data_IF_562712125281
#
_entry.id   IF_562712125281
#
_cell.length_a   1.000
_cell.length_b   1.000
_cell.length_c   1.000
_cell.angle_alpha   90.00
_cell.angle_beta   90.00
_cell.angle_gamma   90.00
#
_symmetry.space_group_name_H-M   'P 1'
#
loop_
_entity.id
_entity.type
_entity.pdbx_description
1 polymer ?
#
# COMPACT_ATOMS: atom_id res chain seq x y z
N UNK A 1 25.56 13.55 -2.87
CA UNK A 1 24.42 12.41 -3.02
C UNK A 1 23.99 12.09 -4.35
N UNK A 2 23.87 12.99 -5.19
CA UNK A 2 23.32 12.18 -6.41
C UNK A 2 24.28 11.58 -7.03
N UNK A 3 25.83 11.22 -6.89
CA UNK A 3 26.37 10.55 -7.80
C UNK A 3 26.43 9.33 -6.80
N UNK A 4 26.16 9.21 -5.25
CA UNK A 4 26.42 8.10 -4.61
C UNK A 4 25.67 6.76 -4.53
N UNK A 5 24.04 7.34 -4.77
CA UNK A 5 23.14 6.43 -5.28
C UNK A 5 22.85 5.88 -6.62
N UNK A 6 23.96 6.72 -8.16
CA UNK A 6 23.70 6.14 -9.03
C UNK A 6 24.35 5.48 -9.32
N UNK A 7 25.26 5.25 -8.36
CA UNK A 7 26.42 3.99 -8.77
C UNK A 7 26.15 2.44 -8.10
N UNK A 8 24.85 2.05 -8.75
CA UNK A 8 24.46 0.61 -8.59
C UNK A 8 25.16 -0.78 -8.84
N UNK A 9 25.97 -1.02 -7.72
CA UNK A 9 26.95 -2.49 -8.40
C UNK A 9 26.66 -3.95 -7.21
N UNK A 10 25.98 -3.19 -6.38
CA UNK A 10 25.66 -4.43 -5.08
C UNK A 10 24.62 -5.10 -5.18
N UNK A 11 23.89 -4.62 -5.38
CA UNK A 11 22.35 -4.94 -5.34
C UNK A 11 21.67 -4.81 -6.50
N UNK A 12 20.71 -5.20 -7.37
CA UNK A 12 20.19 -5.28 -8.56
C UNK A 12 18.85 -4.38 -8.48
N UNK A 13 18.29 -3.52 -8.84
CA UNK A 13 16.90 -2.80 -8.73
C UNK A 13 16.57 -4.03 -9.81
N UNK A 14 15.05 -4.58 -9.41
CA UNK A 14 14.01 -5.05 -10.04
C UNK A 14 13.39 -4.22 -11.05
N UNK A 15 13.29 -4.76 -12.37
CA UNK A 15 12.15 -4.28 -13.25
C UNK A 15 10.99 -5.08 -13.07
N UNK A 16 10.10 -3.85 -12.68
CA UNK A 16 8.58 -4.99 -12.34
C UNK A 16 7.46 -4.44 -13.73
N UNK A 17 6.57 -5.45 -13.64
CA UNK A 17 5.72 -4.60 -14.54
C UNK A 17 4.40 -4.17 -13.72
N UNK A 18 4.27 -3.45 -13.71
CA UNK A 18 3.08 -2.86 -12.57
C UNK A 18 2.13 -2.76 -13.29
N UNK A 19 1.98 -2.25 -14.96
CA UNK A 19 0.60 -2.41 -15.41
C UNK A 19 -0.29 -3.22 -14.91
N UNK A 20 0.47 -4.92 -15.05
CA UNK A 20 -0.78 -5.49 -14.76
C UNK A 20 -1.34 -5.78 -13.54
N UNK A 21 -0.90 -4.69 -12.70
CA UNK A 21 -1.51 -4.94 -11.60
C UNK A 21 -2.43 -4.11 -11.18
N UNK A 22 -2.41 -3.40 -12.37
CA UNK A 22 -4.25 -2.30 -12.29
C UNK A 22 -5.11 -2.70 -13.51
N UNK A 23 -4.60 -4.18 -13.84
CA UNK A 23 -6.00 -4.17 -14.84
C UNK A 23 -6.98 -4.81 -14.00
N UNK A 24 -8.29 -4.60 -14.98
CA UNK A 24 -9.42 -4.55 -14.43
C UNK A 24 -9.76 -5.70 -14.77
N UNK A 25 -10.32 -6.03 -12.96
CA UNK A 25 -10.78 -7.67 -12.86
C UNK A 25 -12.17 -7.35 -12.99
N UNK A 26 -13.13 -8.57 -13.90
CA UNK A 26 -14.16 -9.06 -13.72
C UNK A 26 -14.61 -9.75 -12.87
N UNK A 27 -15.65 -9.44 -12.39
CA UNK A 27 -16.51 -10.20 -11.06
C UNK A 27 -17.21 -11.27 -11.81
N UNK A 28 -16.76 -12.64 -11.07
CA UNK A 28 -17.42 -13.71 -11.83
C UNK A 28 -18.91 -14.65 -11.40
N UNK A 29 -19.08 -13.31 -9.70
CA UNK A 29 -20.52 -13.80 -9.44
C UNK A 29 -20.00 -14.72 -8.56
N UNK A 30 -18.69 -15.57 -8.20
CA UNK A 30 -18.55 -17.00 -7.56
C UNK A 30 -18.79 -16.39 -6.21
N UNK A 31 -19.79 -17.29 -5.32
CA UNK A 31 -19.67 -17.82 -3.88
C UNK A 31 -18.22 -18.82 -3.42
N UNK A 32 -17.36 -18.27 -2.26
CA UNK A 32 -16.11 -19.41 -2.41
C UNK A 32 -16.90 -20.42 -1.79
N UNK A 33 -16.27 -21.77 -2.08
CA UNK A 33 -16.41 -23.24 -1.22
C UNK A 33 -16.01 -22.98 0.04
N UNK A 34 -15.97 -24.07 1.14
CA UNK A 34 -15.34 -23.69 2.13
C UNK A 34 -14.04 -24.62 1.89
N UNK A 35 -13.34 -25.42 0.81
CA UNK A 35 -11.92 -24.97 0.61
C UNK A 35 -11.35 -24.19 0.43
N UNK A 36 -12.19 -24.06 -0.71
CA UNK A 36 -11.23 -22.31 -1.25
C UNK A 36 -11.28 -21.10 -0.14
N UNK A 37 -12.30 -20.90 0.53
CA UNK A 37 -12.20 -19.80 1.95
C UNK A 37 -10.96 -20.31 2.65
N UNK A 38 -10.65 -21.97 2.76
CA UNK A 38 -9.60 -22.52 3.90
C UNK A 38 -8.36 -21.85 3.37
N UNK A 39 -8.53 -22.08 1.53
CA UNK A 39 -7.38 -21.74 1.24
C UNK A 39 -6.86 -19.95 1.30
N UNK A 40 -8.11 -19.20 0.73
CA UNK A 40 -7.80 -17.62 0.93
C UNK A 40 -7.23 -17.60 2.19
N UNK A 41 -8.12 -18.01 3.07
CA UNK A 41 -7.50 -17.57 4.60
C UNK A 41 -6.43 -17.55 4.68
N UNK A 42 -5.69 -19.25 4.74
CA UNK A 42 -4.13 -19.38 4.53
C UNK A 42 -3.00 -18.72 4.13
N UNK A 43 -3.54 -17.99 2.69
CA UNK A 43 -2.37 -17.52 2.11
C UNK A 43 -2.64 -15.55 2.86
N UNK A 44 -4.33 -15.79 2.97
CA UNK A 44 -3.78 -14.10 4.23
C UNK A 44 -3.12 -13.76 4.95
N UNK A 45 -3.66 -15.09 6.14
CA UNK A 45 -3.07 -15.79 7.58
C UNK A 45 -1.32 -15.49 7.28
N UNK A 46 -1.10 -16.61 6.24
CA UNK A 46 0.47 -15.98 6.12
C UNK A 46 1.41 -14.92 5.32
N UNK A 47 0.12 -14.44 4.53
CA UNK A 47 0.70 -12.66 4.06
C UNK A 47 0.84 -12.03 5.32
N UNK A 48 -0.42 -11.72 6.45
CA UNK A 48 -0.04 -10.93 7.61
C UNK A 48 1.00 -11.14 7.89
N UNK A 49 1.27 -12.45 8.37
CA UNK A 49 2.48 -12.84 9.36
C UNK A 49 4.07 -12.50 8.92
N UNK A 50 4.12 -12.39 7.59
CA UNK A 50 5.02 -11.85 6.70
C UNK A 50 5.58 -10.25 6.26
N UNK A 51 4.38 -9.50 6.54
CA UNK A 51 4.70 -8.43 6.68
C UNK A 51 4.57 -7.42 8.25
N UNK A 52 4.18 -8.31 9.08
CA UNK A 52 3.88 -7.49 10.69
C UNK A 52 5.13 -7.69 11.47
N UNK A 53 5.72 -8.96 10.92
CA UNK A 53 7.07 -8.90 11.74
C UNK A 53 8.16 -7.73 11.38
N UNK A 54 7.91 -6.97 10.03
CA UNK A 54 9.12 -5.92 10.14
C UNK A 54 8.37 -4.82 11.05
N UNK A 55 6.98 -4.57 11.11
CA UNK A 55 6.94 -3.24 12.08
C UNK A 55 7.71 -3.02 13.35
N UNK A 56 7.70 -3.68 13.78
CA UNK A 56 8.84 -3.23 15.08
C UNK A 56 10.38 -2.41 14.54
N UNK A 57 10.72 -3.08 13.49
CA UNK A 57 11.86 -3.11 12.90
C UNK A 57 11.62 -1.19 12.52
N UNK A 58 10.69 -0.97 11.70
CA UNK A 58 10.26 0.25 10.88
C UNK A 58 10.34 1.36 12.22
N UNK A 59 9.43 0.85 12.97
CA UNK A 59 9.41 1.95 14.05
C UNK A 59 10.30 2.20 14.64
N UNK A 60 11.29 1.19 15.27
CA UNK A 60 12.59 1.29 15.55
C UNK A 60 13.72 2.31 15.02
N UNK A 61 13.50 2.09 13.96
CA UNK A 61 14.43 3.05 13.00
C UNK A 61 14.06 4.06 12.77
N UNK A 62 12.70 4.73 12.66
CA UNK A 62 12.39 6.02 12.88
C UNK A 62 12.32 6.61 14.01
N UNK A 63 12.23 5.89 15.44
CA UNK A 63 13.02 6.14 16.50
C UNK A 63 14.46 6.70 16.62
N UNK A 64 15.13 5.88 16.48
CA UNK A 64 16.69 5.63 16.62
C UNK A 64 16.93 7.30 15.29
N UNK A 65 16.65 7.32 13.94
CA UNK A 65 16.47 8.65 13.10
C UNK A 65 16.05 10.28 13.92
N UNK A 66 14.89 9.93 14.64
CA UNK A 66 14.20 10.78 14.85
C UNK A 66 15.34 12.29 15.45
N UNK A 67 16.08 12.12 15.71
CA UNK A 67 17.00 13.75 15.72
C UNK A 67 18.14 13.51 14.99
N UNK A 68 18.24 12.30 14.31
CA UNK A 68 19.33 12.80 13.05
C UNK A 68 18.46 14.00 11.92
N UNK A 69 18.97 15.03 12.04
CA UNK A 69 18.89 16.14 10.77
C UNK A 69 19.80 16.39 9.68
N UNK A 70 20.67 15.32 9.15
CA UNK A 70 21.19 15.25 8.35
C UNK A 70 20.37 14.70 7.03
N UNK A 71 20.59 15.01 5.86
CA UNK A 71 20.14 15.14 4.28
C UNK A 71 19.41 12.98 4.31
N UNK A 72 20.36 12.65 4.41
CA UNK A 72 20.28 10.99 4.43
C UNK A 72 19.29 10.49 5.47
N UNK A 73 19.26 10.92 6.84
CA UNK A 73 18.52 10.58 7.90
C UNK A 73 16.79 11.13 7.34
N UNK A 74 16.78 12.10 6.34
CA UNK A 74 15.51 13.12 6.38
C UNK A 74 14.74 11.86 4.87
N UNK A 75 16.03 11.55 3.99
CA UNK A 75 15.38 11.04 2.52
C UNK A 75 14.71 9.37 3.34
N UNK A 76 15.50 9.04 4.07
CA UNK A 76 15.48 7.26 4.40
C UNK A 76 14.20 7.13 5.57
N UNK A 77 13.84 8.25 6.53
CA UNK A 77 12.47 8.39 7.12
C UNK A 77 11.33 8.51 6.84
N UNK A 78 11.71 9.27 5.30
CA UNK A 78 10.41 9.65 4.56
C UNK A 78 10.05 8.56 3.93
N UNK A 79 10.85 7.86 3.61
CA UNK A 79 10.69 6.71 2.74
C UNK A 79 10.35 5.54 3.71
N UNK A 80 10.60 5.23 4.76
CA UNK A 80 10.15 4.23 6.00
C UNK A 80 8.95 4.62 6.64
N UNK A 81 8.38 5.82 6.61
CA UNK A 81 7.18 6.39 7.37
C UNK A 81 6.34 5.85 5.62
N UNK A 82 6.69 6.00 4.57
CA UNK A 82 5.64 5.76 3.49
C UNK A 82 5.62 4.46 3.49
N UNK A 83 6.54 3.41 3.47
CA UNK A 83 6.50 1.81 3.66
C UNK A 83 5.91 1.60 4.93
N UNK A 84 5.91 2.05 6.04
CA UNK A 84 5.02 1.99 7.33
C UNK A 84 3.42 2.01 7.22
N UNK A 85 3.13 3.11 6.56
CA UNK A 85 1.62 3.45 5.84
C UNK A 85 1.04 2.19 5.02
N UNK A 86 1.89 1.88 3.82
CA UNK A 86 1.65 0.50 2.79
C UNK A 86 1.11 -0.02 3.27
N UNK A 87 2.39 -0.95 4.16
CA UNK A 87 2.17 -2.14 5.48
C UNK A 87 1.02 -2.50 6.31
N UNK A 88 0.95 -1.00 6.80
CA UNK A 88 -0.36 -1.78 7.75
C UNK A 88 -1.50 -1.14 7.13
N UNK A 89 -1.79 -0.41 6.13
CA UNK A 89 -2.98 -0.21 5.36
C UNK A 89 -3.23 -1.87 4.41
N UNK A 90 -2.40 -2.47 3.74
CA UNK A 90 -1.98 -3.64 3.29
C UNK A 90 -2.57 -4.81 4.22
N UNK A 91 -2.31 -4.68 5.71
CA UNK A 91 -2.38 -5.94 6.84
C UNK A 91 -3.78 -5.76 7.17
N UNK A 92 -4.28 -4.32 7.55
CA UNK A 92 -5.77 -3.88 7.76
C UNK A 92 -6.82 -3.87 6.29
N UNK A 93 -6.57 -4.44 5.46
CA UNK A 93 -7.09 -4.50 4.40
C UNK A 93 -6.77 -6.13 4.55
N UNK A 94 -6.40 -7.05 4.47
CA UNK A 94 -6.29 -7.94 4.08
C UNK A 94 -7.24 -8.88 6.24
N UNK A 95 -6.76 -8.04 7.40
CA UNK A 95 -7.76 -9.04 7.92
C UNK A 95 -9.14 -8.55 7.72
N UNK A 96 -9.41 -7.18 7.46
CA UNK A 96 -10.75 -7.01 7.22
C UNK A 96 -11.75 -7.76 6.26
N UNK A 97 -10.98 -8.52 4.91
CA UNK A 97 -11.16 -9.36 4.34
C UNK A 97 -10.81 -10.65 4.61
N UNK A 98 -10.49 -10.53 5.33
CA UNK A 98 -10.33 -12.27 6.08
C UNK A 98 -11.74 -12.43 6.86
N UNK A 99 -11.83 -11.37 7.49
CA UNK A 99 -13.41 -11.26 8.69
C UNK A 99 -14.59 -11.47 8.05
N UNK A 100 -14.50 -10.71 6.57
CA UNK A 100 -15.40 -10.51 5.63
C UNK A 100 -15.67 -12.22 5.01
N UNK A 101 -14.55 -12.94 4.94
CA UNK A 101 -14.60 -14.35 4.43
C UNK A 101 -15.58 -15.43 5.41
N UNK A 102 -14.91 -14.99 6.77
CA UNK A 102 -15.19 -15.90 7.73
C UNK A 102 -16.48 -15.76 8.58
N UNK A 103 -16.81 -14.46 8.19
CA UNK A 103 -18.46 -14.11 8.99
C UNK A 103 -19.19 -15.22 8.50
N UNK A 104 -19.91 -16.09 9.98
CA UNK A 104 -20.90 -16.37 9.81
C UNK A 104 -22.70 -15.93 9.51
N UNK A 105 -22.67 -15.26 10.36
CA UNK A 105 -23.92 -14.10 10.85
C UNK A 105 -24.07 -13.10 9.68
N UNK A 106 -25.03 -13.00 8.73
CA UNK A 106 -24.90 -12.02 7.92
C UNK A 106 -24.86 -10.60 8.08
N UNK A 107 -25.02 -10.10 9.66
CA UNK A 107 -24.87 -8.95 9.97
C UNK A 107 -23.32 -8.71 10.11
N UNK A 108 -22.40 -9.94 10.40
CA UNK A 108 -20.95 -9.55 10.68
C UNK A 108 -20.69 -9.37 9.47
N UNK A 109 -20.92 -10.24 8.12
CA UNK A 109 -20.28 -9.97 6.95
C UNK A 109 -20.66 -8.39 6.71
N UNK A 110 -22.13 -8.02 6.35
CA UNK A 110 -22.23 -6.65 5.76
C UNK A 110 -21.74 -5.74 6.86
N UNK A 111 -20.98 -5.99 7.81
CA UNK A 111 -20.17 -5.03 9.17
C UNK A 111 -19.15 -4.62 8.12
N UNK A 112 -18.24 -6.19 8.13
CA UNK A 112 -16.93 -5.91 7.98
C UNK A 112 -17.00 -5.77 6.30
N UNK A 113 -17.74 -5.71 5.36
CA UNK A 113 -17.48 -5.10 4.55
C UNK A 113 -18.20 -3.51 4.36
N UNK A 114 -18.17 -2.90 5.18
CA UNK A 114 -18.37 -1.82 5.20
C UNK A 114 -17.06 -1.14 5.65
N UNK A 115 -16.41 -2.00 6.62
CA UNK A 115 -15.16 -1.85 7.06
C UNK A 115 -14.04 -1.96 6.56
N UNK A 116 -14.14 -3.04 5.80
CA UNK A 116 -13.03 -2.50 4.22
C UNK A 116 -13.24 -1.75 3.59
N UNK A 117 -14.01 -1.06 3.28
CA UNK A 117 -14.76 0.07 1.66
C UNK A 117 -14.47 0.94 2.22
N UNK A 118 -14.31 1.43 4.03
CA UNK A 118 -13.65 2.69 4.44
C UNK A 118 -12.50 2.06 4.39
N UNK A 119 -11.56 1.40 4.73
CA UNK A 119 -9.72 0.75 4.40
C UNK A 119 -9.35 1.43 3.12
N UNK A 120 -10.49 1.11 1.62
CA UNK A 120 -10.15 0.72 0.66
C UNK A 120 -10.21 2.18 0.32
N UNK A 121 -10.71 3.02 0.33
CA UNK A 121 -11.08 4.46 0.14
C UNK A 121 -10.20 5.46 0.97
N UNK A 122 -10.48 5.33 2.53
CA UNK A 122 -9.30 6.27 2.91
C UNK A 122 -7.84 6.08 2.69
N UNK A 123 -7.31 4.44 3.00
CA UNK A 123 -6.51 4.12 1.96
C UNK A 123 -5.83 4.34 0.79
N UNK A 124 -6.90 4.35 0.34
CA UNK A 124 -6.23 5.12 -1.44
C UNK A 124 -5.88 6.31 -1.32
N UNK A 125 -6.68 6.89 -0.62
CA UNK A 125 -7.01 8.78 -0.56
C UNK A 125 -5.58 9.32 0.05
N UNK A 126 -5.18 8.30 1.23
CA UNK A 126 -4.05 8.60 1.87
C UNK A 126 -2.80 8.24 0.84
N UNK A 127 -2.82 7.19 0.36
CA UNK A 127 -1.69 6.58 -0.41
C UNK A 127 -1.41 7.73 -1.73
N UNK A 128 -2.44 8.14 -2.58
CA UNK A 128 -2.58 8.87 -3.87
C UNK A 128 -3.41 10.03 -3.77
N UNK A 129 -4.27 9.43 -3.21
CA UNK A 129 -5.75 10.72 -3.17
C UNK A 129 -6.67 10.84 -4.31
N UNK A 130 -7.34 11.62 -4.42
CA UNK A 130 -8.57 11.15 -5.38
C UNK A 130 -8.65 13.03 -6.46
N UNK A 131 -8.03 13.73 -5.99
CA UNK A 131 -7.98 15.00 -6.49
C UNK A 131 -6.27 15.73 -6.48
N UNK A 132 -6.49 17.17 -7.19
CA UNK A 132 -5.19 17.70 -6.51
C UNK A 132 -4.79 17.83 -5.04
N UNK A 133 -5.51 18.52 -4.44
CA UNK A 133 -5.71 18.68 -3.09
C UNK A 133 -5.45 17.53 -2.37
N UNK A 134 -6.13 16.43 -2.24
CA UNK A 134 -6.08 15.57 -1.28
C UNK A 134 -4.42 14.83 -2.60
N UNK A 135 -4.32 14.62 -3.33
CA UNK A 135 -2.63 14.10 -3.57
C UNK A 135 -1.49 14.72 -3.91
N UNK A 136 -1.78 16.31 -3.34
CA UNK A 136 -0.79 16.90 -2.75
C UNK A 136 -0.04 17.00 -1.17
N UNK A 137 -1.39 15.84 -0.16
CA UNK A 137 -0.89 15.78 1.25
C UNK A 137 -0.79 13.77 0.91
N UNK A 138 -0.89 13.59 -0.11
CA UNK A 138 -0.71 11.83 -0.04
C UNK A 138 1.13 11.55 0.50
N UNK A 139 0.89 10.48 0.84
CA UNK A 139 1.94 9.82 0.91
C UNK A 139 3.07 9.45 0.10
N UNK A 140 2.27 8.54 -1.06
CA UNK A 140 3.26 9.04 -2.97
C UNK A 140 4.20 10.48 -3.06
N UNK A 141 3.28 12.03 -2.36
CA UNK A 141 3.74 13.08 -2.98
C UNK A 141 4.40 13.41 -2.17
N UNK A 142 4.55 12.89 -0.96
CA UNK A 142 5.70 13.03 0.06
C UNK A 142 7.26 12.64 -0.73
N UNK A 143 7.76 11.22 -1.48
CA UNK A 143 8.41 10.96 -2.89
C UNK A 143 9.01 11.83 -3.46
N UNK A 144 8.00 12.48 -4.22
CA UNK A 144 8.39 13.07 -5.33
C UNK A 144 9.47 14.09 -5.11
N UNK A 145 9.97 15.31 -3.89
CA UNK A 145 11.27 15.62 -3.74
C UNK A 145 11.86 15.30 -3.70
N UNK A 146 12.13 13.82 -3.71
CA UNK A 146 13.42 12.78 -3.27
C UNK A 146 13.57 12.18 -4.07
N UNK A 147 12.82 12.12 -5.19
CA UNK A 147 13.04 11.48 -6.84
C UNK A 147 14.52 11.98 -7.26
N UNK A 148 15.13 13.09 -6.93
CA UNK A 148 16.36 13.77 -7.44
C UNK A 148 17.60 13.10 -6.81
N UNK A 149 17.40 12.41 -5.93
CA UNK A 149 18.61 11.66 -5.19
C UNK A 149 18.70 9.89 -5.77
N UNK A 150 18.05 9.70 -6.60
CA UNK A 150 17.62 8.53 -7.33
C UNK A 150 18.08 8.50 -8.90
N UNK A 151 18.69 7.20 -9.44
CA UNK A 151 18.93 6.58 -10.76
C UNK A 151 17.54 6.68 -11.42
N UNK A 152 17.84 6.96 -12.54
CA UNK A 152 16.98 7.40 -13.92
C UNK A 152 15.99 6.30 -13.88
N UNK A 153 16.84 4.98 -13.35
CA UNK A 153 15.69 3.43 -13.45
C UNK A 153 15.02 3.88 -12.47
N UNK A 154 14.87 4.10 -11.52
CA UNK A 154 14.05 4.62 -10.31
C UNK A 154 13.23 5.69 -10.51
N UNK A 155 13.75 6.38 -11.10
CA UNK A 155 12.61 7.76 -11.39
C UNK A 155 11.82 7.24 -12.57
N UNK A 156 12.02 6.30 -13.52
CA UNK A 156 11.22 5.98 -14.85
C UNK A 156 10.22 4.93 -14.05
N UNK A 157 9.75 3.99 -13.01
CA UNK A 157 9.04 3.18 -12.36
C UNK A 157 8.92 4.27 -11.29
N UNK A 158 9.17 5.10 -10.61
CA UNK A 158 8.45 6.25 -9.93
C UNK A 158 7.24 7.14 -10.98
N UNK A 159 7.47 7.52 -12.31
CA UNK A 159 6.28 7.96 -13.52
C UNK A 159 5.40 7.36 -13.81
N UNK A 160 5.96 5.77 -13.65
CA UNK A 160 5.16 4.65 -14.21
C UNK A 160 3.67 4.29 -13.41
N UNK A 161 4.36 4.67 -12.48
CA UNK A 161 3.85 4.17 -11.15
C UNK A 161 2.57 5.53 -10.40
N UNK A 162 3.26 6.54 -10.89
CA UNK A 162 2.05 8.15 -10.58
C UNK A 162 1.23 7.68 -12.07
N UNK A 163 1.44 7.46 -13.08
CA UNK A 163 0.63 7.33 -14.05
C UNK A 163 -0.73 6.56 -13.63
N UNK A 164 -0.10 5.22 -13.40
CA UNK A 164 -1.07 4.29 -13.15
C UNK A 164 -1.90 4.46 -11.87
N UNK A 165 -1.66 5.22 -10.81
CA UNK A 165 -2.03 5.50 -9.48
C UNK A 165 -3.02 6.79 -10.06
N UNK A 166 -2.87 7.66 -10.23
CA UNK A 166 -3.81 8.93 -11.38
C UNK A 166 -4.45 7.99 -11.98
N UNK A 167 -4.72 7.30 -13.11
CA UNK A 167 -5.70 6.61 -13.86
C UNK A 167 -6.09 6.13 -12.81
N UNK A 168 -6.01 5.29 -11.66
CA UNK A 168 -7.01 4.63 -10.98
C UNK A 168 -7.58 5.41 -9.83
N UNK A 169 -7.05 6.22 -9.52
CA UNK A 169 -7.64 7.42 -8.58
C UNK A 169 -9.18 8.21 -9.65
N UNK A 170 -9.23 8.08 -10.74
CA UNK A 170 -9.93 8.61 -11.49
C UNK A 170 -11.61 7.67 -11.85
N UNK A 171 -10.86 6.15 -12.26
CA UNK A 171 -12.08 5.19 -12.88
C UNK A 171 -12.34 4.47 -11.74
N UNK A 172 -12.23 4.07 -10.36
CA UNK A 172 -12.25 3.37 -9.40
C UNK A 172 -13.51 4.19 -8.99
N UNK A 173 -14.80 2.73 -8.39
CA UNK A 173 -15.55 3.15 -7.56
C UNK A 173 -15.33 3.93 -6.33
N UNK A 174 -14.41 3.30 -5.61
CA UNK A 174 -14.02 4.14 -4.21
C UNK A 174 -14.78 3.84 -3.09
N UNK A 175 -15.79 3.30 -3.20
CA UNK A 175 -17.01 3.19 -2.33
C UNK A 175 -17.35 4.61 -1.71
N UNK A 176 -17.01 5.60 -2.02
CA UNK A 176 -17.33 6.88 -1.40
C UNK A 176 -18.25 7.14 -0.49
N UNK A 177 -19.75 6.85 -1.13
CA UNK A 177 -20.65 6.94 -0.39
C UNK A 177 -20.81 5.53 0.78
N UNK A 178 -20.30 4.45 0.92
CA UNK A 178 -20.31 3.65 2.04
C UNK A 178 -19.54 4.21 2.80
N UNK A 179 -18.14 4.81 2.56
CA UNK A 179 -17.52 5.24 3.49
C UNK A 179 -17.79 6.23 4.30
N UNK A 180 -18.72 7.26 3.83
CA UNK A 180 -19.20 8.26 4.42
C UNK A 180 -20.57 7.67 5.35
N UNK A 181 -21.00 6.72 5.23
CA UNK A 181 -22.11 6.06 5.95
C UNK A 181 -21.40 6.15 7.04
N UNK A 182 -20.85 5.49 6.94
CA UNK A 182 -19.68 4.22 8.10
C UNK A 182 -18.88 5.16 8.83
N UNK A 183 -18.30 6.69 8.45
CA UNK A 183 -17.54 7.37 8.76
C UNK A 183 -18.46 8.43 10.00
N UNK A 184 -19.53 8.77 9.44
CA UNK A 184 -20.56 9.66 9.77
C UNK A 184 -21.67 9.40 10.40
N UNK A 185 -21.74 7.68 10.95
CA UNK A 185 -22.66 7.33 11.19
C UNK A 185 -24.26 7.27 10.54
N UNK A 186 -24.51 8.12 9.42
CA UNK A 186 -25.83 8.02 8.89
C UNK A 186 -26.81 6.72 8.96
N UNK A 187 -27.30 7.16 10.19
CA UNK A 187 -28.43 5.55 10.61
C UNK A 187 -28.90 5.09 9.83
N UNK A 188 -29.80 6.11 8.97
CA UNK A 188 -30.67 6.11 7.74
C UNK A 188 -30.48 5.13 6.43
N UNK A 189 -29.37 5.92 6.42
CA UNK A 189 -28.31 5.56 5.10
C UNK A 189 -27.39 4.04 5.39
N UNK A 190 -26.81 4.17 6.43
CA UNK A 190 -26.22 2.20 7.07
C UNK A 190 -27.16 1.49 6.79
N UNK A 191 -28.38 1.64 7.89
CA UNK A 191 -29.56 0.76 7.51
C UNK A 191 -30.01 0.33 5.95
N UNK A 192 -30.16 0.93 5.12
CA UNK A 192 -30.54 0.62 3.74
C UNK A 192 -28.89 0.22 2.92
N UNK A 193 -27.63 0.87 3.17
CA UNK A 193 -27.27 -0.25 2.54
C UNK A 193 -26.50 -1.24 3.02
N UNK A 194 -26.55 -1.56 4.47
CA UNK A 194 -26.87 -3.32 5.27
C UNK A 194 -28.02 -3.69 4.45
N UNK A 195 -28.89 -3.47 3.71
CA UNK A 195 -29.98 -3.99 2.97
C UNK A 195 -29.75 -4.60 2.01
N UNK A 196 -28.55 -3.90 1.08
CA UNK A 196 -27.97 -4.41 -0.22
C UNK A 196 -27.42 -6.01 -0.27
N UNK A 197 -27.65 -6.93 -1.25
CA UNK A 197 -27.15 -8.13 -1.76
C UNK A 197 -25.88 -7.82 -1.41
N UNK A 198 -25.20 -8.39 -0.87
CA UNK A 198 -23.41 -8.86 -0.78
C UNK A 198 -23.44 -9.74 -1.98
N UNK A 199 -22.73 -9.28 -3.18
CA UNK A 199 -21.58 -10.29 -4.24
C UNK A 199 -20.44 -10.15 -3.52
N UNK A 200 -20.00 -11.66 -2.88
CA UNK A 200 -18.86 -11.70 -2.24
C UNK A 200 -17.23 -11.56 -3.13
N UNK A 201 -17.79 -12.23 -4.16
CA UNK A 201 -16.28 -11.70 -5.58
C UNK A 201 -16.62 -10.41 -6.01
N UNK A 202 -17.69 -9.28 -5.55
CA UNK A 202 -17.63 -8.00 -6.15
C UNK A 202 -16.55 -7.71 -4.84
N UNK A 203 -16.95 -7.58 -4.17
CA UNK A 203 -15.95 -7.19 -2.55
C UNK A 203 -14.73 -7.73 -2.28
N UNK A 204 -14.56 -8.99 -2.51
CA UNK A 204 -13.23 -9.09 -3.08
C UNK A 204 -12.44 -8.86 -3.85
N UNK A 205 -12.66 -8.67 -5.32
CA UNK A 205 -11.88 -8.42 -6.36
C UNK A 205 -12.53 -6.26 -6.64
N UNK A 206 -12.84 -5.78 -5.96
CA UNK A 206 -12.50 -4.42 -5.58
C UNK A 206 -11.63 -4.11 -4.30
N UNK A 207 -11.45 -5.17 -3.44
CA UNK A 207 -10.36 -5.46 -2.39
C UNK A 207 -8.94 -5.05 -2.39
N UNK A 208 -8.89 -6.08 -3.61
CA UNK A 208 -7.78 -6.26 -4.77
C UNK A 208 -7.20 -5.60 -5.62
N UNK A 209 -8.32 -4.40 -5.63
CA UNK A 209 -7.74 -3.21 -6.46
C UNK A 209 -6.54 -2.13 -5.48
N UNK A 210 -6.62 -1.97 -4.34
CA UNK A 210 -6.09 -1.14 -3.24
C UNK A 210 -4.66 -1.96 -3.21
N UNK A 211 -5.02 -3.45 -2.53
CA UNK A 211 -4.25 -4.75 -2.48
C UNK A 211 -2.84 -4.37 -3.70
N UNK A 212 -3.49 -4.51 -4.84
CA UNK A 212 -2.33 -4.22 -5.84
C UNK A 212 -1.98 -3.01 -6.02
N UNK A 213 -2.12 -1.87 -5.61
CA UNK A 213 -1.66 -0.37 -5.88
C UNK A 213 -0.29 -0.40 -4.92
N UNK A 214 -0.99 -0.82 -3.28
CA UNK A 214 0.03 -1.06 -2.35
C UNK A 214 1.15 -1.99 -2.44
N UNK A 215 0.94 -3.09 -2.86
CA UNK A 215 2.01 -4.27 -3.45
C UNK A 215 2.87 -3.46 -4.65
N UNK A 216 2.44 -2.65 -5.45
CA UNK A 216 3.14 -2.03 -6.51
C UNK A 216 4.22 -0.72 -5.82
N UNK A 217 3.33 -0.36 -5.15
CA UNK A 217 4.37 0.79 -4.16
C UNK A 217 5.22 0.06 -3.17
N UNK A 218 4.90 -0.88 -2.53
CA UNK A 218 6.00 -1.74 -1.85
C UNK A 218 7.11 -1.89 -2.30
N UNK A 219 6.89 -2.62 -3.73
CA UNK A 219 7.82 -3.22 -4.52
C UNK A 219 9.09 -2.20 -5.03
N UNK A 220 8.12 -0.91 -5.44
CA UNK A 220 9.02 0.33 -5.29
C UNK A 220 9.54 0.82 -4.68
N UNK A 221 9.44 0.78 -3.44
CA UNK A 221 9.75 1.08 -2.39
C UNK A 221 10.77 0.22 -2.23
N UNK A 222 11.08 -1.14 -1.89
CA UNK A 222 11.48 -2.67 -1.97
C UNK A 222 13.29 -1.67 -2.84
N UNK A 223 12.81 -1.36 -4.01
CA UNK A 223 14.25 -0.90 -5.31
C UNK A 223 15.09 0.47 -4.69
N UNK A 224 14.45 1.08 -3.73
CA UNK A 224 14.82 2.12 -3.35
C UNK A 224 15.49 1.99 -1.84
N UNK A 225 15.18 1.14 -1.41
CA UNK A 225 15.83 0.55 -0.11
C UNK A 225 17.18 -0.07 -0.78
N UNK A 226 17.00 -0.85 -1.95
CA UNK A 226 18.14 -1.19 -2.39
C UNK A 226 19.17 -0.33 -2.66
N UNK A 227 18.76 0.62 -3.50
CA UNK A 227 19.46 2.24 -3.31
C UNK A 227 20.21 2.16 -1.78
N UNK A 228 19.76 2.77 -0.94
CA UNK A 228 20.01 2.86 0.75
C UNK A 228 21.72 2.14 0.68
N UNK A 229 20.93 0.71 0.24
CA UNK A 229 21.86 -0.63 0.65
C UNK A 229 23.24 -0.43 0.09
N UNK A 230 23.12 0.14 -1.08
CA UNK A 230 24.09 0.20 -2.10
C UNK A 230 24.98 0.97 -1.61
N UNK A 231 23.95 2.39 -1.64
CA UNK A 231 24.75 3.86 -0.67
C UNK A 231 25.59 3.07 0.57
N UNK A 232 25.29 2.98 1.02
CA UNK A 232 25.70 2.24 2.45
C UNK A 232 26.94 1.48 2.33
N UNK A 233 27.10 0.52 1.64
CA UNK A 233 27.70 0.01 1.02
C UNK A 233 29.02 0.10 0.60
N UNK A 234 29.03 1.45 -0.75
CA UNK A 234 29.83 2.32 -1.05
C UNK A 234 30.85 2.99 -0.08
N UNK A 235 30.19 3.82 1.18
CA UNK A 235 30.59 4.28 1.90
C UNK A 235 31.94 3.30 2.78
N UNK A 236 31.37 2.24 3.04
CA UNK A 236 31.81 1.18 3.77
C UNK A 236 33.17 0.58 3.17
N UNK A 237 32.77 0.08 2.12
CA UNK A 237 34.22 0.25 0.99
C UNK A 237 35.37 1.41 1.06
N UNK A 238 34.67 3.09 1.52
CA UNK A 238 35.57 3.48 1.10
C UNK A 238 36.37 4.23 2.42
N UNK A 239 35.60 3.82 3.49
CA UNK A 239 36.07 3.99 4.73
C UNK A 239 35.63 5.41 5.41
N UNK A 240 34.43 5.52 5.05
CA UNK A 240 33.26 6.95 5.13
C UNK A 240 32.58 6.45 5.88
N UNK A 241 32.37 5.43 6.32
CA UNK A 241 31.25 5.01 7.65
C UNK A 241 32.45 4.70 9.39
N UNK A 242 32.43 5.76 9.99
CA UNK A 242 33.53 5.37 11.29
C UNK A 242 32.02 4.64 11.84
N UNK A 243 32.86 4.37 13.36
CA UNK A 243 31.82 3.19 14.32
C UNK A 243 31.08 4.73 15.04
#
# INVERSE_FOLDING_TARGET
MNEEFAGIKYAQIKEYRYARWFNEVQYNGKTLSESERKEIISVIDYTIAQHSEGLPLMTSILEHTKEKHDEYHKVHRTVILVYLFVLITMIDSLVAGKYFILADHDYDRRFMRGKLFVILNEGFKKLYGFNEKSNKKSEWNKLMPLMKYFPEAINRQYKELTDLLEKQSQTSSWWKDERNFETHLDTEKLYKSRQEEIVESKVMMDSMKLFNSLMAVSNFLGNIHTCFFNFLVRKYYRGELSE
#
